data_IF_366140459187
#
_entry.id   IF_366140459187
#
_cell.length_a   1.000
_cell.length_b   1.000
_cell.length_c   1.000
_cell.angle_alpha   90.00
_cell.angle_beta   90.00
_cell.angle_gamma   90.00
#
_symmetry.space_group_name_H-M   'P 1'
#
loop_
_entity.id
_entity.type
_entity.pdbx_description
1 polymer ?
#
# COMPACT_ATOMS: atom_id res chain seq x y z
N UNK A 1 44.28 -5.81 62.34
CA UNK A 1 44.01 -4.41 61.86
C UNK A 1 43.08 -4.59 60.98
N UNK A 2 41.97 -3.70 60.74
CA UNK A 2 41.55 -2.72 59.52
C UNK A 2 42.16 -3.02 58.19
N UNK A 3 41.43 -3.12 57.18
CA UNK A 3 40.24 -1.96 56.29
C UNK A 3 39.20 -2.78 55.64
N UNK A 4 38.05 -2.18 55.99
CA UNK A 4 37.16 -2.02 55.14
C UNK A 4 37.09 -1.54 53.58
N UNK A 5 37.26 -1.88 52.35
CA UNK A 5 37.59 -1.60 51.23
C UNK A 5 35.96 -1.88 50.58
N UNK A 6 35.27 -0.87 50.70
CA UNK A 6 33.98 -0.07 49.98
C UNK A 6 34.18 -0.19 48.41
N UNK A 7 33.36 -1.00 47.47
CA UNK A 7 33.80 -1.21 46.26
C UNK A 7 32.39 -0.06 45.42
N UNK A 8 33.18 1.17 45.70
CA UNK A 8 32.47 2.06 45.07
C UNK A 8 33.50 2.36 43.60
N UNK A 9 32.99 1.72 42.84
CA UNK A 9 33.84 1.65 41.75
C UNK A 9 33.23 2.79 40.83
N UNK A 10 33.59 4.04 40.18
CA UNK A 10 32.77 4.99 39.60
C UNK A 10 32.73 4.46 38.79
N UNK A 11 31.36 4.24 38.12
CA UNK A 11 30.59 4.63 36.61
C UNK A 11 30.33 6.58 36.44
N UNK A 12 31.59 6.86 35.87
CA UNK A 12 31.91 8.24 35.29
C UNK A 12 31.85 7.98 33.95
N UNK A 13 30.60 7.29 32.79
CA UNK A 13 30.52 7.74 31.47
C UNK A 13 29.61 8.96 31.85
N UNK A 14 30.49 10.09 31.57
CA UNK A 14 29.57 11.16 31.23
C UNK A 14 28.39 11.11 29.67
N UNK A 15 27.38 11.17 30.27
CA UNK A 15 26.34 11.45 28.96
C UNK A 15 26.77 12.25 28.22
N UNK A 16 27.33 12.06 27.10
CA UNK A 16 27.64 12.97 25.82
C UNK A 16 25.99 13.41 25.30
N UNK A 17 25.56 14.83 26.31
CA UNK A 17 24.21 15.26 25.27
C UNK A 17 24.46 15.51 24.36
N UNK A 18 24.33 14.83 22.99
CA UNK A 18 24.00 15.03 21.86
C UNK A 18 22.78 16.23 21.78
N UNK A 19 23.21 17.15 21.69
CA UNK A 19 21.68 18.12 20.83
C UNK A 19 21.17 17.88 20.11
N UNK A 20 19.73 17.15 20.18
CA UNK A 20 18.66 16.46 19.50
C UNK A 20 17.72 17.98 18.95
N UNK A 21 19.07 18.95 18.21
CA UNK A 21 17.92 19.99 17.54
C UNK A 21 18.93 20.22 16.15
N UNK A 22 18.36 20.00 15.37
CA UNK A 22 19.05 20.22 13.82
C UNK A 22 17.57 20.73 13.77
N UNK A 23 18.13 22.02 13.19
CA UNK A 23 16.38 22.81 12.50
C UNK A 23 15.92 22.17 11.25
N UNK A 24 14.79 21.59 11.38
CA UNK A 24 14.23 20.66 10.20
C UNK A 24 14.25 22.54 9.38
N UNK A 25 14.86 22.35 8.49
CA UNK A 25 14.68 23.52 7.14
C UNK A 25 13.60 22.95 6.85
N UNK A 26 12.41 23.97 6.30
CA UNK A 26 11.34 23.70 6.35
C UNK A 26 11.17 23.16 4.81
N UNK A 27 10.93 21.49 4.73
CA UNK A 27 11.12 20.99 3.44
C UNK A 27 9.65 21.82 2.45
N UNK A 28 10.67 21.63 1.12
CA UNK A 28 9.55 22.03 0.16
C UNK A 28 8.49 21.07 0.02
N UNK A 29 7.44 21.20 -0.16
CA UNK A 29 6.39 20.53 -0.45
C UNK A 29 6.15 19.46 -1.83
N UNK A 30 6.90 18.20 -1.00
CA UNK A 30 6.75 16.93 -1.79
C UNK A 30 6.09 17.52 -3.51
N UNK A 31 6.34 17.01 -4.70
CA UNK A 31 5.69 16.85 -5.59
C UNK A 31 4.56 15.83 -5.10
N UNK A 32 3.38 16.60 -5.45
CA UNK A 32 1.78 16.08 -5.34
C UNK A 32 1.92 14.00 -5.23
N UNK A 33 2.50 13.66 -6.16
CA UNK A 33 2.82 12.32 -5.88
C UNK A 33 3.88 12.26 -7.00
N UNK A 34 5.03 11.25 -6.39
CA UNK A 34 6.20 10.70 -7.40
C UNK A 34 5.83 9.48 -8.40
N UNK A 35 4.93 9.73 -9.99
CA UNK A 35 4.90 8.90 -10.43
C UNK A 35 3.14 8.44 -10.27
N UNK A 36 2.52 8.94 -9.47
CA UNK A 36 1.32 7.91 -8.90
C UNK A 36 0.09 8.01 -10.67
N UNK A 37 -0.75 6.78 -10.39
CA UNK A 37 -1.56 6.75 -11.75
C UNK A 37 -2.23 7.72 -10.98
N UNK A 38 -3.01 8.88 -12.41
CA UNK A 38 -3.82 9.93 -12.63
C UNK A 38 -4.86 9.17 -11.52
N UNK A 39 -5.71 9.93 -11.12
CA UNK A 39 -7.10 9.68 -10.41
C UNK A 39 -8.45 8.98 -10.91
N UNK A 40 -8.26 9.65 -12.22
CA UNK A 40 -9.09 9.03 -13.54
C UNK A 40 -8.93 7.67 -14.08
N UNK A 41 -7.75 7.23 -14.21
CA UNK A 41 -7.61 6.07 -14.85
C UNK A 41 -7.76 5.18 -13.89
N UNK A 42 -7.38 5.50 -12.61
CA UNK A 42 -7.66 4.44 -11.23
C UNK A 42 -9.22 4.00 -11.60
N UNK A 43 -10.19 4.93 -11.11
CA UNK A 43 -11.75 5.31 -11.06
C UNK A 43 -11.98 4.49 -12.49
N UNK A 44 -11.86 4.64 -13.60
CA UNK A 44 -11.93 4.22 -14.62
C UNK A 44 -11.43 2.38 -14.98
N UNK A 45 -10.05 2.42 -14.15
CA UNK A 45 -9.85 0.89 -14.09
C UNK A 45 -10.93 0.22 -13.48
N UNK A 46 -11.21 0.47 -11.78
CA UNK A 46 -11.99 0.02 -11.00
C UNK A 46 -13.25 -0.12 -11.10
N UNK A 47 -14.19 0.72 -12.40
CA UNK A 47 -15.62 1.07 -12.74
C UNK A 47 -15.33 -0.33 -13.66
N UNK A 48 -14.55 -0.32 -14.83
CA UNK A 48 -14.63 -1.05 -15.65
C UNK A 48 -14.33 -2.60 -15.56
N UNK A 49 -14.06 -3.29 -14.17
CA UNK A 49 -13.71 -4.11 -14.06
C UNK A 49 -15.11 -5.05 -13.27
N UNK A 50 -15.83 -4.49 -12.82
CA UNK A 50 -17.33 -4.79 -12.77
C UNK A 50 -17.79 -5.57 -13.95
N UNK A 51 -17.36 -5.27 -15.19
CA UNK A 51 -18.01 -6.30 -16.35
C UNK A 51 -17.25 -6.14 -18.08
N UNK A 52 -16.80 -4.88 -17.99
CA UNK A 52 -15.49 -4.81 -19.13
C UNK A 52 -14.90 -5.24 -19.69
N UNK A 53 -14.33 -6.63 -19.48
CA UNK A 53 -13.31 -7.42 -19.83
C UNK A 53 -12.09 -6.73 -20.71
N UNK A 54 -12.40 -6.49 -22.02
CA UNK A 54 -11.83 -6.24 -23.01
C UNK A 54 -11.00 -4.91 -23.16
N UNK A 55 -12.10 -3.71 -22.18
CA UNK A 55 -11.27 -2.50 -21.27
C UNK A 55 -10.20 -2.66 -20.47
N UNK A 56 -10.69 -3.75 -19.85
CA UNK A 56 -9.72 -4.35 -18.38
C UNK A 56 -8.50 -4.58 -19.06
N UNK A 57 -8.49 -5.54 -20.32
CA UNK A 57 -7.19 -5.67 -20.69
C UNK A 57 -6.72 -4.48 -21.38
N UNK A 58 -7.09 -3.47 -22.43
CA UNK A 58 -6.55 -2.69 -22.57
C UNK A 58 -5.50 -1.72 -21.93
N UNK A 59 -6.22 -1.50 -20.71
CA UNK A 59 -5.82 -0.84 -19.48
C UNK A 59 -4.54 -1.67 -19.01
N UNK A 60 -4.78 -2.81 -18.77
CA UNK A 60 -3.38 -3.37 -17.95
C UNK A 60 -2.41 -3.90 -19.04
N UNK A 61 -2.65 -4.05 -19.93
CA UNK A 61 -1.43 -4.19 -21.14
C UNK A 61 -0.81 -3.05 -21.48
N UNK A 62 -1.32 -2.19 -21.51
CA UNK A 62 -0.94 -0.33 -21.48
C UNK A 62 -0.16 0.02 -20.30
N UNK A 63 -0.09 0.06 -19.14
CA UNK A 63 -0.05 -0.01 -17.90
C UNK A 63 -0.17 -1.05 -16.68
N UNK A 64 1.21 -2.15 -16.35
CA UNK A 64 0.71 -3.13 -15.78
C UNK A 64 0.48 -2.95 -14.44
N UNK A 65 0.94 -1.59 -14.23
CA UNK A 65 0.33 -1.44 -12.59
C UNK A 65 -1.23 -1.21 -12.65
N UNK A 66 -1.71 -0.97 -13.21
CA UNK A 66 -3.88 -0.74 -12.97
C UNK A 66 -3.96 -2.08 -12.71
N UNK A 67 -3.76 -3.55 -12.71
CA UNK A 67 -4.20 -4.70 -12.10
C UNK A 67 -3.81 -4.58 -10.44
N UNK A 68 -3.36 -3.71 -9.85
CA UNK A 68 -3.12 -3.33 -8.42
C UNK A 68 -3.66 -1.83 -8.17
N UNK A 69 -4.42 -1.18 -8.56
CA UNK A 69 -4.64 0.17 -8.30
C UNK A 69 -5.79 -0.42 -7.37
N UNK A 70 -6.26 0.83 -6.54
CA UNK A 70 -7.48 0.76 -5.88
C UNK A 70 -8.47 2.31 -5.69
N UNK A 71 -8.92 2.80 -5.87
CA UNK A 71 -10.03 3.76 -5.70
C UNK A 71 -10.28 4.17 -4.33
N UNK A 72 -10.02 5.15 -3.54
CA UNK A 72 -11.31 5.67 -2.94
C UNK A 72 -12.19 6.50 -3.20
N UNK A 73 -13.23 5.96 -2.82
CA UNK A 73 -14.88 6.49 -3.07
C UNK A 73 -15.31 7.59 -1.86
N UNK A 74 -14.38 7.65 -0.81
CA UNK A 74 -14.56 8.60 0.11
C UNK A 74 -15.14 7.49 1.33
N UNK A 75 -15.10 8.63 2.66
CA UNK A 75 -15.81 8.22 3.83
C UNK A 75 -14.95 6.69 4.67
N UNK A 76 -13.79 6.28 3.45
CA UNK A 76 -13.03 4.93 4.08
C UNK A 76 -13.59 3.88 3.46
N UNK A 77 -14.25 3.64 2.30
CA UNK A 77 -14.85 3.11 1.12
C UNK A 77 -13.98 3.14 -0.08
N UNK A 78 -12.81 2.26 0.37
CA UNK A 78 -11.71 2.33 -1.22
C UNK A 78 -12.41 0.44 -1.75
N UNK A 79 -12.13 0.67 -2.77
CA UNK A 79 -12.39 -0.42 -3.72
C UNK A 79 -11.35 -0.58 -4.89
N UNK A 80 -10.75 -1.88 -5.09
CA UNK A 80 -9.46 -2.30 -6.13
C UNK A 80 -10.09 -3.40 -7.01
N UNK A 81 -9.14 -2.90 -8.17
CA UNK A 81 -9.86 -3.38 -9.83
C UNK A 81 -10.51 -5.14 -9.31
N UNK A 82 -9.37 -5.90 -7.96
CA UNK A 82 -10.27 -7.40 -8.00
C UNK A 82 -11.34 -7.43 -7.31
N UNK A 83 -11.36 -6.43 -6.18
CA UNK A 83 -12.79 -6.53 -5.96
C UNK A 83 -13.90 -5.76 -6.57
N UNK A 84 -13.84 -5.11 -7.23
CA UNK A 84 -14.48 -4.47 -8.37
C UNK A 84 -15.29 -6.19 -9.52
N UNK A 85 -14.24 -6.76 -9.57
CA UNK A 85 -14.38 -8.02 -10.11
C UNK A 85 -15.28 -9.13 -9.27
N UNK A 86 -15.02 -9.28 -8.23
CA UNK A 86 -15.22 -10.66 -6.93
C UNK A 86 -16.52 -10.41 -6.68
N UNK A 87 -17.27 -8.92 -6.43
CA UNK A 87 -17.99 -8.41 -5.66
C UNK A 87 -19.44 -9.03 -6.40
N UNK A 88 -19.15 -8.87 -8.34
CA UNK A 88 -20.11 -9.29 -9.01
C UNK A 88 -20.29 -10.66 -9.75
N UNK A 89 -19.52 -11.41 -9.44
CA UNK A 89 -19.49 -12.78 -9.42
C UNK A 89 -18.11 -12.88 -10.86
N UNK A 90 -17.48 -11.74 -11.82
CA UNK A 90 -17.16 -12.13 -12.33
C UNK A 90 -15.23 -12.38 -12.54
N UNK A 91 -16.08 -13.87 -12.45
CA UNK A 91 -14.58 -14.94 -12.73
C UNK A 91 -13.55 -14.85 -13.94
N UNK A 92 -13.83 -14.42 -15.25
CA UNK A 92 -12.97 -13.79 -16.02
C UNK A 92 -12.41 -12.33 -16.14
N UNK A 93 -12.73 -11.90 -15.36
CA UNK A 93 -12.24 -10.47 -15.29
C UNK A 93 -10.84 -10.54 -13.84
N UNK A 94 -11.45 -11.87 -12.95
CA UNK A 94 -10.75 -11.60 -11.84
C UNK A 94 -9.80 -12.90 -12.00
N UNK A 95 -9.44 -13.73 -12.30
CA UNK A 95 -8.68 -14.94 -13.10
C UNK A 95 -7.47 -14.16 -14.17
N UNK A 96 -7.87 -12.76 -15.02
CA UNK A 96 -7.03 -11.80 -15.71
C UNK A 96 -5.87 -11.51 -14.94
N UNK A 97 -7.04 -10.59 -13.74
CA UNK A 97 -6.35 -9.51 -12.33
C UNK A 97 -5.18 -10.46 -12.05
N UNK A 98 -5.61 -11.44 -11.20
CA UNK A 98 -4.93 -12.20 -10.46
C UNK A 98 -3.61 -12.57 -11.15
N UNK A 99 -3.90 -13.09 -12.82
CA UNK A 99 -2.63 -13.55 -13.49
C UNK A 99 -1.67 -12.42 -14.02
N UNK A 100 -2.24 -10.76 -13.64
CA UNK A 100 -1.24 -9.73 -13.91
C UNK A 100 -1.01 -9.22 -12.72
N UNK A 101 -1.10 -9.99 -11.66
CA UNK A 101 -0.25 -9.51 -10.35
C UNK A 101 -1.49 -8.81 -9.47
N UNK A 102 -3.09 -8.57 -9.51
CA UNK A 102 -3.48 -8.13 -8.52
C UNK A 102 -3.35 -9.53 -7.27
N UNK A 103 -3.67 -8.46 -6.54
CA UNK A 103 -3.44 -9.11 -4.80
C UNK A 103 -4.97 -9.90 -4.32
N UNK A 104 -4.11 -11.25 -4.19
CA UNK A 104 -5.66 -11.81 -3.80
C UNK A 104 -6.16 -11.85 -2.28
N UNK A 105 -7.79 -11.60 -2.53
CA UNK A 105 -8.61 -11.21 -1.22
C UNK A 105 -9.18 -12.37 -0.74
N UNK A 106 -9.83 -12.41 0.37
CA UNK A 106 -10.88 -13.20 1.17
C UNK A 106 -12.18 -13.29 0.50
N UNK A 107 -12.47 -11.89 -0.52
CA UNK A 107 -13.81 -11.60 -1.13
C UNK A 107 -13.61 -12.41 -2.63
N UNK A 108 -11.88 -12.74 -3.18
CA UNK A 108 -11.71 -13.18 -4.70
C UNK A 108 -11.57 -14.66 -4.35
N UNK A 109 -11.64 -15.38 -3.31
CA UNK A 109 -11.28 -16.51 -3.05
C UNK A 109 -12.49 -16.92 -2.91
N UNK A 110 -13.72 -16.22 -2.04
CA UNK A 110 -14.88 -16.94 -1.53
C UNK A 110 -15.51 -17.12 -3.49
N UNK A 111 -15.34 -15.50 -4.26
CA UNK A 111 -15.97 -16.26 -5.33
C UNK A 111 -15.72 -16.89 -6.42
N UNK A 112 -14.20 -17.40 -5.91
CA UNK A 112 -13.73 -18.61 -6.88
C UNK A 112 -13.75 -19.82 -6.54
N UNK A 113 -14.61 -19.99 -5.41
CA UNK A 113 -14.19 -21.27 -4.65
C UNK A 113 -13.61 -21.75 -4.14
N UNK A 114 -13.03 -20.98 -3.95
CA UNK A 114 -11.43 -21.63 -2.62
C UNK A 114 -11.34 -21.74 -1.50
N UNK A 115 -12.73 -21.59 -0.62
CA UNK A 115 -12.35 -21.50 0.68
C UNK A 115 -13.42 -23.02 1.43
#
# INVERSE_FOLDING_TARGET
>A
MTLSLTRRHLWKLGAIALPWSTPVAAAEPLPASFDANPPEIVREMVSVSHGNFERVKELVNSRPALARVAVDWGFGDWEDALGAASHVGNRHIAEYLLANGARPTLFSAAMLGQL
#
